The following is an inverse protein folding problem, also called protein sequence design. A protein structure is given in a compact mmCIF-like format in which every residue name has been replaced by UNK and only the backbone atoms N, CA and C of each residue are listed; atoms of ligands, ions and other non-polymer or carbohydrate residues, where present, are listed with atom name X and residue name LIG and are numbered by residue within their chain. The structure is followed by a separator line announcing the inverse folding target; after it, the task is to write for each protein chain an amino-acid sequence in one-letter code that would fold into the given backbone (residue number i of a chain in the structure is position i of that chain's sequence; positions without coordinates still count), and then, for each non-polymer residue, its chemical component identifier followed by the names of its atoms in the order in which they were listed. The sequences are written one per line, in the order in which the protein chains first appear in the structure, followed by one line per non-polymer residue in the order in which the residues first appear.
data_IF_278728844583
#
_entry.id   IF_278728844583
#
_cell.length_a   1.000
_cell.length_b   1.000
_cell.length_c   1.000
_cell.angle_alpha   90.00
_cell.angle_beta   90.00
_cell.angle_gamma   90.00
#
_symmetry.space_group_name_H-M   'P 1'
#
loop_
_entity.id
_entity.type
_entity.pdbx_description
1 polymer ?
#
# COMPACT_ATOMS: atom_id res chain seq x y z
N UNK A 1 -1.73 4.98 17.20
CA UNK A 1 -1.06 3.63 16.03
C UNK A 1 -1.93 3.45 15.17
N UNK A 2 -1.39 3.39 14.02
CA UNK A 2 -2.15 2.85 12.62
C UNK A 2 -2.83 1.71 13.00
N UNK A 3 -3.91 1.71 13.14
CA UNK A 3 -5.07 0.51 13.80
C UNK A 3 -5.50 -0.13 12.58
N UNK A 4 -5.62 0.57 11.26
CA UNK A 4 -6.22 -0.02 10.23
C UNK A 4 -5.55 -0.92 9.77
N UNK A 5 -4.94 -1.76 9.29
CA UNK A 5 -4.31 -2.26 8.23
C UNK A 5 -5.01 -3.14 7.37
N UNK A 6 -4.23 -3.10 5.62
CA UNK A 6 -5.24 -3.25 4.87
C UNK A 6 -5.00 -2.31 3.71
N UNK A 7 -5.47 -2.23 2.78
CA UNK A 7 -5.31 -0.87 1.57
C UNK A 7 -5.92 0.43 1.12
N UNK A 8 -4.76 0.85 1.27
CA UNK A 8 -5.40 2.55 0.85
C UNK A 8 -5.29 3.31 -0.31
N UNK A 9 -6.07 3.93 -0.73
CA UNK A 9 -6.19 4.82 -1.95
C UNK A 9 -6.09 5.68 -1.89
N UNK A 10 -4.98 6.91 -2.81
CA UNK A 10 -4.96 8.18 -2.51
C UNK A 10 -4.57 8.82 -4.39
N UNK A 11 -6.03 8.96 -4.69
CA UNK A 11 -5.81 10.19 -5.71
C UNK A 11 -5.55 11.19 -5.98
N UNK A 12 -5.08 11.83 -7.16
CA UNK A 12 -5.06 13.17 -7.59
C UNK A 12 -4.50 13.96 -8.43
N UNK A 13 -4.59 14.78 -9.23
CA UNK A 13 -4.04 15.40 -10.68
C UNK A 13 -2.71 15.40 -10.38
N UNK A 14 -1.61 15.44 -11.90
CA UNK A 14 -0.40 15.79 -11.35
C UNK A 14 -0.24 16.95 -10.97
N UNK A 15 1.34 16.92 -10.47
CA UNK A 15 1.56 18.32 -9.61
C UNK A 15 0.41 19.02 -8.22
N UNK A 16 -0.07 17.93 -7.75
CA UNK A 16 -0.79 18.49 -6.10
C UNK A 16 -0.07 17.68 -5.16
N UNK A 17 1.08 17.47 -5.10
CA UNK A 17 1.90 17.27 -3.97
C UNK A 17 1.78 15.36 -3.43
N UNK A 18 1.37 14.95 -4.15
CA UNK A 18 0.49 13.23 -3.59
C UNK A 18 1.75 12.75 -2.89
N UNK A 19 3.16 12.62 -3.95
CA UNK A 19 4.29 12.06 -3.31
C UNK A 19 4.85 12.52 -2.41
N UNK A 20 4.88 14.14 -2.19
CA UNK A 20 5.24 14.78 -1.24
C UNK A 20 4.62 14.27 -0.12
N UNK A 21 3.40 14.11 -0.08
CA UNK A 21 2.27 14.08 1.42
C UNK A 21 2.58 12.71 1.78
N UNK A 22 3.10 11.52 0.86
CA UNK A 22 3.19 9.93 1.00
C UNK A 22 4.64 10.44 1.55
N UNK A 23 5.58 10.48 1.14
CA UNK A 23 7.02 10.69 1.72
C UNK A 23 7.03 11.10 2.96
N UNK A 24 6.42 12.57 3.28
CA UNK A 24 6.20 13.22 4.78
C UNK A 24 5.54 12.31 6.09
N UNK A 25 4.72 11.79 5.17
CA UNK A 25 3.95 10.70 6.61
C UNK A 25 4.92 9.25 6.40
N UNK A 26 5.23 8.71 5.35
CA UNK A 26 5.99 7.61 5.87
C UNK A 26 7.32 8.41 6.68
N UNK A 27 7.70 9.36 6.49
CA UNK A 27 9.09 9.82 7.19
C UNK A 27 8.81 9.71 8.73
N UNK A 28 7.53 10.39 8.86
CA UNK A 28 7.36 10.46 10.19
C UNK A 28 7.01 9.35 11.18
N UNK A 29 6.75 8.05 10.35
CA UNK A 29 6.67 6.82 11.24
C UNK A 29 7.68 6.64 12.39
N UNK A 30 7.36 5.81 13.39
CA UNK A 30 8.27 5.40 14.34
C UNK A 30 8.87 4.19 13.45
N UNK A 31 10.51 4.20 13.35
CA UNK A 31 10.86 2.91 12.43
C UNK A 31 11.42 1.84 13.76
N UNK A 32 11.24 2.13 15.08
CA UNK A 32 11.09 0.62 15.81
C UNK A 32 9.65 -0.26 15.69
N UNK A 33 8.45 0.98 15.14
CA UNK A 33 7.32 0.12 14.80
C UNK A 33 6.51 -0.24 13.70
N UNK A 34 7.38 0.50 12.65
CA UNK A 34 6.95 0.28 11.11
C UNK A 34 8.36 0.12 9.95
N UNK A 35 8.24 -0.65 9.37
CA UNK A 35 9.36 -1.16 8.55
C UNK A 35 8.54 -0.28 6.85
N UNK A 36 8.72 0.17 6.39
CA UNK A 36 8.24 1.36 5.42
C UNK A 36 9.31 0.52 4.04
N UNK A 37 8.50 0.37 3.06
CA UNK A 37 8.89 -0.14 1.79
C UNK A 37 7.96 1.17 0.28
N UNK A 38 9.27 1.63 -0.16
CA UNK A 38 8.49 2.50 -1.14
C UNK A 38 8.96 2.05 -2.80
N UNK A 39 7.61 2.28 -3.20
CA UNK A 39 8.16 1.84 -4.85
C UNK A 39 7.26 2.72 -5.47
N UNK A 40 8.27 3.16 -6.60
CA UNK A 40 7.88 4.18 -7.86
C UNK A 40 7.31 3.39 -8.79
N UNK A 41 7.79 1.92 -9.27
CA UNK A 41 8.24 0.96 -10.01
C UNK A 41 6.93 1.35 -11.23
N UNK A 42 7.01 2.08 -12.38
CA UNK A 42 5.90 2.51 -13.42
C UNK A 42 6.65 0.79 -14.31
N UNK A 43 5.89 -0.03 -14.76
CA UNK A 43 5.43 -1.02 -16.14
C UNK A 43 6.44 -2.00 -15.75
N UNK A 44 6.28 -2.47 -14.67
CA UNK A 44 6.53 -4.27 -14.30
C UNK A 44 5.64 -5.27 -14.53
N UNK A 45 7.01 -6.40 -15.01
CA UNK A 45 6.21 -7.84 -15.17
C UNK A 45 5.38 -8.08 -13.71
N UNK A 46 4.72 -9.38 -13.85
CA UNK A 46 3.86 -9.43 -12.51
C UNK A 46 5.35 -10.23 -11.81
N UNK A 47 6.43 -10.90 -12.48
CA UNK A 47 7.06 -11.78 -12.18
C UNK A 47 8.44 -10.33 -11.01
N UNK A 48 8.98 -9.07 -11.69
CA UNK A 48 9.34 -8.06 -11.47
C UNK A 48 8.87 -7.72 -10.54
N UNK A 49 7.22 -7.01 -9.93
CA UNK A 49 6.67 -6.80 -8.93
C UNK A 49 7.25 -7.62 -7.92
N UNK A 50 7.24 -9.15 -8.20
CA UNK A 50 7.39 -9.81 -6.74
C UNK A 50 8.66 -9.79 -6.46
N UNK A 51 10.10 -10.09 -7.20
CA UNK A 51 11.26 -9.50 -6.96
C UNK A 51 11.34 -8.77 -6.24
N UNK A 52 10.89 -7.65 -6.92
CA UNK A 52 11.63 -6.24 -6.61
C UNK A 52 10.66 -6.18 -4.79
N UNK A 53 9.02 -6.06 -4.66
CA UNK A 53 9.02 -6.44 -3.37
C UNK A 53 9.45 -7.07 -2.31
N UNK A 54 10.27 -8.22 -2.62
CA UNK A 54 10.67 -9.20 -1.75
C UNK A 54 12.16 -8.59 -1.39
N UNK A 55 13.00 -7.79 -2.25
CA UNK A 55 14.04 -7.21 -2.16
C UNK A 55 13.61 -6.03 -1.22
N UNK A 56 13.25 -5.27 -1.22
CA UNK A 56 12.79 -4.05 -0.66
C UNK A 56 12.16 -4.58 0.86
N UNK A 57 11.27 -5.43 1.55
CA UNK A 57 11.17 -6.07 2.50
C UNK A 57 12.24 -6.64 3.05
N UNK A 58 13.49 -6.68 2.53
CA UNK A 58 14.83 -7.11 2.77
C UNK A 58 15.12 -8.82 2.69
N UNK A 59 14.42 -9.38 1.69
CA UNK A 59 14.52 -10.43 1.43
C UNK A 59 15.64 -11.13 0.40
N UNK A 60 16.17 -11.92 -0.16
CA UNK A 60 16.53 -11.99 -1.16
C UNK A 60 15.44 -12.88 -2.83
N UNK A 61 15.52 -12.19 -3.44
CA UNK A 61 14.62 -12.28 -4.45
C UNK A 61 14.99 -13.52 -5.04
N UNK A 62 13.92 -14.56 -5.45
CA UNK A 62 13.84 -15.76 -5.94
C UNK A 62 13.75 -15.52 -8.02
N UNK A 63 14.11 -16.59 -8.85
CA UNK A 63 13.31 -16.43 -10.06
C UNK A 63 12.17 -16.83 -10.17
N UNK A 64 11.62 -17.24 -9.56
CA UNK A 64 10.30 -18.29 -9.41
C UNK A 64 9.14 -16.88 -8.62
N UNK A 65 7.86 -16.46 -9.66
CA UNK A 65 6.80 -16.10 -8.33
C UNK A 65 6.61 -16.47 -7.39
N UNK A 66 6.23 -17.92 -7.34
CA UNK A 66 5.45 -18.48 -6.59
C UNK A 66 6.90 -18.64 -5.50
N UNK A 67 7.77 -18.62 -5.59
CA UNK A 67 9.29 -18.80 -4.28
C UNK A 67 8.87 -17.59 -3.92
N UNK A 68 9.27 -16.21 -4.73
CA UNK A 68 8.92 -14.92 -4.28
C UNK A 68 7.65 -14.41 -3.59
N UNK A 69 6.70 -14.94 -3.82
CA UNK A 69 5.26 -14.89 -3.11
C UNK A 69 5.36 -15.79 -1.47
N UNK A 70 6.23 -16.72 -1.17
CA UNK A 70 6.53 -17.18 -0.72
C UNK A 70 7.10 -16.73 0.57
N UNK A 71 8.41 -16.30 -0.09
CA UNK A 71 9.43 -15.02 0.81
C UNK A 71 8.56 -13.73 1.41
N UNK A 72 7.69 -13.42 0.21
CA UNK A 72 7.13 -12.01 0.42
C UNK A 72 6.48 -12.22 2.03
N UNK A 73 5.41 -13.02 2.05
CA UNK A 73 4.96 -13.48 3.04
C UNK A 73 5.38 -14.22 4.29
N UNK A 74 6.21 -14.53 4.29
CA UNK A 74 7.36 -15.11 5.22
C UNK A 74 8.09 -14.03 6.10
N UNK A 75 8.53 -13.09 5.05
CA UNK A 75 9.06 -12.11 5.42
C UNK A 75 7.89 -10.58 6.18
N UNK A 76 6.76 -10.61 5.46
CA UNK A 76 6.12 -9.89 6.56
C UNK A 76 5.58 -10.62 7.74
N UNK A 77 5.37 -11.66 8.11
CA UNK A 77 4.99 -12.40 8.88
C UNK A 77 6.18 -12.56 10.17
N UNK A 78 7.21 -12.68 9.49
CA UNK A 78 8.85 -12.12 10.45
C UNK A 78 8.70 -10.59 10.78
N UNK A 79 8.24 -10.08 10.13
CA UNK A 79 8.11 -8.25 10.67
C UNK A 79 7.46 -8.10 11.61
N UNK A 80 6.32 -8.64 11.06
CA UNK A 80 4.54 -8.56 12.48
C UNK A 80 4.95 -9.36 13.76
N UNK A 81 5.24 -10.55 13.21
CA UNK A 81 5.29 -11.21 14.48
C UNK A 81 6.71 -11.47 15.35
N UNK A 82 8.00 -11.56 14.28
CA UNK A 82 9.20 -11.57 15.86
C UNK A 82 9.49 -10.14 16.26
N UNK A 83 9.42 -9.26 14.80
CA UNK A 83 9.91 -7.85 15.04
C UNK A 83 8.92 -6.97 15.73
N UNK A 84 7.52 -7.21 15.76
CA UNK A 84 6.49 -6.66 16.07
C UNK A 84 6.72 -4.95 15.28
N UNK A 85 6.75 -5.51 14.20
CA UNK A 85 7.02 -4.00 13.23
C UNK A 85 5.59 -4.31 12.14
N UNK A 86 5.05 -3.17 12.04
CA UNK A 86 3.66 -3.07 10.88
C UNK A 86 4.97 -2.76 9.53
N UNK A 87 5.09 -3.31 8.58
CA UNK A 87 5.31 -3.15 7.12
C UNK A 87 4.03 -2.22 6.77
N UNK A 88 4.88 -1.50 5.83
CA UNK A 88 4.14 -0.01 4.86
C UNK A 88 4.29 -0.50 3.48
N UNK A 89 4.06 -0.72 2.41
CA UNK A 89 4.19 -0.96 1.24
C UNK A 89 3.39 0.43 1.01
N UNK A 90 4.04 1.22 0.48
CA UNK A 90 3.43 2.41 -0.68
C UNK A 90 3.87 2.41 -2.57
N UNK A 91 3.08 2.64 -2.77
CA UNK A 91 3.16 2.18 -4.47
C UNK A 91 2.86 3.51 -4.95
N UNK A 92 3.82 4.21 -5.28
CA UNK A 92 3.39 5.51 -5.75
C UNK A 92 3.39 5.07 -7.47
N UNK A 93 2.90 6.09 -8.27
CA UNK A 93 2.35 6.24 -9.29
C UNK A 93 1.32 4.69 -9.85
N UNK A 94 0.69 4.80 -8.96
CA UNK A 94 -0.50 2.89 -8.77
C UNK A 94 -1.14 3.00 -10.16
N UNK A 95 -0.86 4.12 -11.52
CA UNK A 95 -1.75 4.16 -12.42
C UNK A 95 -1.55 3.35 -13.77
N UNK A 96 -0.04 3.14 -13.11
CA UNK A 96 0.92 2.08 -14.24
C UNK A 96 1.31 0.87 -13.99
N UNK A 97 0.68 0.61 -12.99
CA UNK A 97 0.30 -1.00 -12.69
C UNK A 97 -0.58 -1.83 -13.34
N UNK A 98 -0.32 -2.60 -13.93
CA UNK A 98 -1.21 -4.11 -14.62
C UNK A 98 -1.66 -4.41 -13.74
N UNK A 99 -3.06 -4.68 -14.52
CA UNK A 99 -4.19 -5.29 -13.86
C UNK A 99 -4.02 -6.73 -13.36
N UNK A 100 -3.07 -7.70 -13.97
CA UNK A 100 -2.52 -8.55 -13.60
C UNK A 100 -1.95 -8.56 -11.84
N UNK A 101 -1.09 -7.62 -11.75
CA UNK A 101 -0.41 -7.57 -10.61
C UNK A 101 -1.21 -6.57 -9.54
N UNK A 102 -2.13 -6.03 -10.09
CA UNK A 102 -3.49 -5.53 -8.84
C UNK A 102 -4.18 -6.28 -8.68
N UNK A 103 -4.38 -7.59 -9.35
CA UNK A 103 -5.28 -9.10 -8.92
C UNK A 103 -4.19 -10.22 -7.48
N UNK A 104 -2.95 -9.63 -7.92
CA UNK A 104 -1.87 -10.58 -7.42
C UNK A 104 -1.86 -9.75 -5.86
N UNK A 105 -2.05 -8.21 -5.79
CA UNK A 105 -1.97 -7.74 -4.14
C UNK A 105 -3.03 -8.64 -3.33
N UNK A 106 -4.02 -8.57 -3.87
CA UNK A 106 -5.45 -8.98 -3.11
C UNK A 106 -4.66 -10.18 -2.47
N UNK A 107 -3.78 -11.59 -3.38
CA UNK A 107 -3.39 -12.51 -2.66
C UNK A 107 -2.48 -12.25 -1.94
N UNK A 108 -1.32 -11.25 -2.20
CA UNK A 108 -0.37 -11.31 -1.55
C UNK A 108 -0.29 -10.97 0.10
N UNK A 109 -1.49 -9.93 0.03
CA UNK A 109 -1.75 -9.21 1.49
C UNK A 109 -3.11 -10.10 2.37
N UNK A 110 -3.57 -11.51 1.88
CA UNK A 110 -4.53 -12.22 2.41
C UNK A 110 -3.77 -13.36 3.57
N UNK A 111 -3.87 -12.58 4.59
CA UNK A 111 -3.23 -13.48 5.82
C UNK A 111 -4.40 -14.30 6.74
N UNK A 112 -4.01 -15.11 7.39
CA UNK A 112 -5.00 -16.12 7.78
C UNK A 112 -6.47 -16.34 7.46
N UNK A 113 -6.61 -16.86 6.44
CA UNK A 113 -8.31 -16.74 5.91
C UNK A 113 -8.81 -15.16 5.96
N UNK A 114 -8.15 -14.31 5.59
CA UNK A 114 -8.68 -13.33 5.67
C UNK A 114 -9.21 -12.41 6.93
N UNK A 115 -8.86 -13.31 8.05
CA UNK A 115 -9.15 -12.53 9.35
C UNK A 115 -8.14 -11.83 10.14
N UNK A 116 -7.25 -11.27 9.51
CA UNK A 116 -5.96 -10.17 9.68
C UNK A 116 -5.43 -9.75 8.33
N UNK A 117 -4.93 -8.59 8.18
CA UNK A 117 -4.13 -7.76 7.28
C UNK A 117 -2.87 -7.55 8.09
N UNK A 118 -1.91 -7.64 7.94
CA UNK A 118 -0.71 -8.17 8.44
C UNK A 118 0.31 -6.67 7.87
N UNK A 119 -0.14 -5.99 7.04
CA UNK A 119 0.42 -4.85 6.30
C UNK A 119 -0.78 -3.87 6.17
N UNK A 120 -0.07 -2.07 5.97
CA UNK A 120 -0.91 -1.30 5.39
C UNK A 120 -0.01 -1.23 4.04
N UNK A 121 -0.91 -1.12 2.89
CA UNK A 121 -0.47 -1.26 1.64
C UNK A 121 -1.16 0.19 0.60
N UNK A 122 -0.41 1.19 0.67
CA UNK A 122 -1.13 2.55 0.08
C UNK A 122 -0.57 2.53 -1.40
N UNK A 123 -2.16 2.49 -2.20
CA UNK A 123 -1.37 2.97 -3.72
C UNK A 123 -1.82 4.44 -3.78
N UNK A 124 -1.18 4.78 -4.68
CA UNK A 124 -0.63 6.51 -4.67
C UNK A 124 -0.99 6.79 -6.40
N UNK A 125 -1.74 7.51 -6.70
CA UNK A 125 -2.06 7.39 -8.32
C UNK A 125 -2.62 8.60 -8.87
N UNK A 126 -3.06 8.93 -10.54
CA UNK A 126 -3.90 9.65 -11.21
C UNK A 126 -5.63 9.00 -10.61
N UNK A 127 -6.26 9.79 -10.85
CA UNK A 127 -7.65 10.05 -10.51
C UNK A 127 -7.91 8.53 -11.51
N UNK A 128 -7.59 8.38 -12.62
CA UNK A 128 -7.68 7.20 -13.55
C UNK A 128 -7.31 5.63 -13.16
N UNK A 129 -6.44 5.99 -11.55
CA UNK A 129 -6.52 4.59 -10.88
C UNK A 129 -7.86 4.37 -10.37
N UNK A 130 -8.91 4.98 -10.05
CA UNK A 130 -9.78 4.91 -9.56
C UNK A 130 -10.86 4.81 -10.35
N UNK A 131 -10.94 4.55 -11.41
CA UNK A 131 -11.43 4.56 -12.54
C UNK A 131 -10.90 2.93 -13.02
N UNK A 132 -9.80 2.59 -13.18
CA UNK A 132 -9.79 1.34 -13.35
C UNK A 132 -10.17 0.49 -12.38
N UNK A 133 -10.39 0.59 -10.84
CA UNK A 133 -10.36 -0.42 -9.64
C UNK A 133 -12.29 -0.67 -9.44
N UNK A 134 -12.47 0.59 -10.55
CA UNK A 134 -13.93 0.62 -10.69
C UNK A 134 -14.26 -1.10 -11.62
N UNK A 135 -13.67 -1.24 -12.39
CA UNK A 135 -13.41 -2.29 -13.53
C UNK A 135 -14.19 -3.36 -12.64
N UNK A 136 -15.10 -4.87 -13.08
CA UNK A 136 -15.43 -4.96 -12.51
C UNK A 136 -14.80 -6.28 -11.92
N UNK A 137 -13.24 -6.52 -13.04
CA UNK A 137 -12.20 -7.41 -12.73
C UNK A 137 -12.07 -7.20 -11.20
N UNK A 138 -11.87 -6.04 -10.81
CA UNK A 138 -11.13 -5.47 -10.07
C UNK A 138 -11.64 -5.34 -9.01
N UNK A 139 -13.30 -5.53 -8.58
CA UNK A 139 -14.35 -5.78 -7.04
C UNK A 139 -13.40 -6.01 -6.30
N UNK A 140 -13.21 -7.69 -6.37
CA UNK A 140 -12.54 -8.19 -5.09
C UNK A 140 -11.54 -7.38 -4.27
N UNK A 141 -10.54 -6.73 -5.02
CA UNK A 141 -10.09 -6.35 -4.37
C UNK A 141 -10.01 -4.58 -4.33
N UNK A 142 -10.64 -4.19 -4.72
CA UNK A 142 -11.34 -3.17 -4.24
C UNK A 142 -12.28 -3.25 -3.06
N UNK A 143 -13.09 -3.86 -2.75
CA UNK A 143 -13.85 -4.52 -1.63
C UNK A 143 -12.76 -4.35 -0.41
N UNK A 144 -11.15 -4.60 -0.48
CA UNK A 144 -10.16 -4.66 0.61
C UNK A 144 -9.69 -2.88 0.62
N UNK A 145 -10.25 -2.05 -0.05
CA UNK A 145 -9.67 -1.11 -0.56
C UNK A 145 -10.33 -0.21 1.17
N UNK A 146 -9.93 -0.11 2.42
CA UNK A 146 -10.41 0.36 3.71
C UNK A 146 -10.50 1.80 3.61
N UNK A 147 -9.34 3.36 2.23
CA UNK A 147 -9.06 4.06 2.42
C UNK A 147 -9.35 4.31 0.84
N UNK A 148 -10.13 5.34 0.91
CA UNK A 148 -9.94 5.78 -0.61
C UNK A 148 -10.11 7.55 -0.44
N UNK A 149 -9.29 7.70 -1.07
CA UNK A 149 -9.08 9.32 -1.27
C UNK A 149 -8.68 10.13 -2.05
N UNK A 150 -9.29 11.41 -2.62
CA UNK A 150 -8.93 12.00 -3.62
C UNK A 150 -8.74 13.48 -3.14
N UNK A 151 -7.64 13.97 -3.75
CA UNK A 151 -6.75 14.96 -3.17
C UNK A 151 -7.76 16.61 -4.31
N UNK A 152 -8.21 16.49 -5.52
CA UNK A 152 -9.53 17.24 -5.92
C UNK A 152 -9.72 17.84 -5.26
N UNK A 153 -9.43 18.80 -4.75
CA UNK A 153 -10.11 20.18 -4.13
C UNK A 153 -9.30 21.16 -2.67
N UNK A 154 -8.05 20.81 -2.19
CA UNK A 154 -7.10 21.23 -1.14
C UNK A 154 -5.89 21.88 -1.46
N UNK A 155 -5.59 22.83 -1.44
CA UNK A 155 -4.15 23.42 -1.54
C UNK A 155 -3.24 22.24 -0.86
N UNK A 156 -1.99 22.39 -1.46
CA UNK A 156 -0.64 21.58 -1.06
C UNK A 156 -0.92 21.17 0.44
N UNK A 157 -1.19 22.24 1.52
CA UNK A 157 -0.81 22.56 2.61
C UNK A 157 -1.96 21.50 3.68
N UNK A 158 -3.18 21.83 2.90
CA UNK A 158 -4.43 21.12 3.73
C UNK A 158 -4.53 19.58 3.22
N UNK A 159 -3.64 19.07 1.97
CA UNK A 159 -3.24 17.80 1.79
C UNK A 159 -2.55 17.02 2.68
N UNK A 160 -1.49 17.76 2.95
CA UNK A 160 -0.23 17.09 3.81
C UNK A 160 -1.21 16.79 5.66
N UNK A 161 -2.01 17.56 5.85
CA UNK A 161 -2.28 17.51 7.10
C UNK A 161 -3.53 16.77 7.13
N UNK A 162 -4.38 16.22 6.20
CA UNK A 162 -5.35 16.05 5.99
C UNK A 162 -4.82 14.42 5.73
N UNK A 163 -4.13 13.96 4.23
CA UNK A 163 -3.34 12.48 4.56
C UNK A 163 -3.26 11.85 5.82
N UNK A 164 -2.22 13.04 6.96
CA UNK A 164 -1.64 12.51 7.97
C UNK A 164 -2.79 12.37 8.96
N UNK A 165 -3.69 13.21 9.37
CA UNK A 165 -4.90 12.84 9.89
C UNK A 165 -5.59 11.70 9.47
N UNK A 166 -6.35 11.08 8.57
CA UNK A 166 -6.70 10.15 8.10
C UNK A 166 -5.68 9.26 8.41
N UNK A 167 -4.96 9.08 7.91
CA UNK A 167 -3.57 7.60 8.07
C UNK A 167 -3.33 7.63 9.55
N UNK A 168 -3.22 8.41 10.68
CA UNK A 168 -3.17 8.61 11.98
C UNK A 168 -5.07 7.94 12.06
N UNK A 169 -6.01 8.68 11.80
CA UNK A 169 -6.84 8.22 12.22
C UNK A 169 -7.98 6.78 11.72
N UNK A 170 -7.24 6.37 10.67
CA UNK A 170 -7.43 5.08 10.40
C UNK A 170 -6.69 3.78 11.31
N UNK A 171 -7.42 4.78 12.74
CA UNK A 171 -6.64 3.96 13.80
C UNK A 171 -7.41 4.45 15.07
N UNK A 172 -8.24 5.82 14.88
CA UNK A 172 -9.35 5.55 15.62
C UNK A 172 -10.99 5.20 14.96
N UNK A 173 -11.14 4.63 15.54
CA UNK A 173 -12.89 4.58 15.64
C UNK A 173 -13.15 5.86 16.39
N UNK A 174 -13.45 6.84 16.07
CA UNK A 174 -14.51 7.51 16.26
C UNK A 174 -15.65 7.13 17.20
N UNK A 175 -15.69 6.05 17.98
CA UNK A 175 -16.88 6.13 18.60
C UNK A 175 -18.06 7.50 19.09
N UNK A 176 -18.89 7.64 18.86
CA UNK A 176 -20.13 8.48 19.42
C UNK A 176 -20.19 7.57 21.12
#
# INVERSE_FOLDING_TARGET
MLTTKGFGLLTGSAGRGKTTAVRNWASGLNTSLYKVVYSSLSTLTVNDFYRNLAAELGAQPAFRKTDNFKIIQDEINRLVLEKRQTPVIIIDEANYIGNAVLNDLKMLFNFEMDSKDRAVVLLSGLPQLNSTLRLSIHEPFRQRIVMNYNLEGMTKAEGHSYVAAKLNGAGCTQTV
#
